data_IF_967147744035
#
_entry.id   IF_967147744035
#
_cell.length_a   1.000
_cell.length_b   1.000
_cell.length_c   1.000
_cell.angle_alpha   90.00
_cell.angle_beta   90.00
_cell.angle_gamma   90.00
#
_symmetry.space_group_name_H-M   'P 1'
#
loop_
_entity.id
_entity.type
_entity.pdbx_description
1 polymer ?
#
# COMPACT_ATOMS: atom_id res chain seq x y z
N UNK A 1 -23.14 -12.83 9.30
CA UNK A 1 -21.93 -13.04 8.63
C UNK A 1 -20.61 -12.91 9.66
N UNK A 2 -19.91 -13.73 9.48
CA UNK A 2 -18.85 -13.77 11.19
C UNK A 2 -17.62 -12.47 10.90
N UNK A 3 -17.35 -11.79 11.61
CA UNK A 3 -16.93 -10.82 11.53
C UNK A 3 -15.45 -11.15 11.91
N UNK A 4 -14.54 -11.47 11.75
CA UNK A 4 -12.80 -11.52 11.46
C UNK A 4 -12.14 -10.38 11.90
N UNK A 5 -10.74 -11.02 13.19
CA UNK A 5 -10.59 -9.80 13.63
C UNK A 5 -8.58 -10.21 13.02
N UNK A 6 -8.12 -9.11 13.29
CA UNK A 6 -6.51 -9.93 12.87
C UNK A 6 -5.50 -8.74 13.83
N UNK A 7 -4.60 -8.92 14.19
CA UNK A 7 -3.21 -7.76 14.76
C UNK A 7 -1.92 -8.40 14.24
N UNK A 8 -1.43 -6.83 13.64
CA UNK A 8 -0.19 -7.33 13.11
C UNK A 8 0.84 -6.18 14.16
N UNK A 9 1.84 -6.77 15.17
CA UNK A 9 2.70 -5.82 16.06
C UNK A 9 4.26 -6.36 15.67
N UNK A 10 4.90 -4.64 16.27
CA UNK A 10 6.11 -4.41 16.26
C UNK A 10 6.39 -5.12 17.30
N UNK A 11 7.84 -5.71 17.56
CA UNK A 11 8.73 -5.96 18.81
C UNK A 11 7.89 -5.42 20.13
N UNK A 12 7.94 -5.77 20.68
CA UNK A 12 7.40 -5.82 22.08
C UNK A 12 8.16 -4.50 22.71
N UNK A 13 7.95 -3.37 23.20
CA UNK A 13 7.93 -1.98 23.66
C UNK A 13 6.81 -1.61 24.82
N UNK A 14 7.63 -0.69 25.49
CA UNK A 14 6.35 -0.30 26.15
C UNK A 14 5.42 0.80 25.84
N UNK A 15 5.30 1.06 24.18
CA UNK A 15 4.49 1.92 23.40
C UNK A 15 4.16 1.10 21.79
N UNK A 16 3.59 0.29 22.37
CA UNK A 16 4.08 -0.70 20.63
C UNK A 16 3.08 0.02 19.76
N UNK A 17 3.91 -0.66 18.85
CA UNK A 17 3.52 -0.19 17.32
C UNK A 17 2.52 -1.17 17.02
N UNK A 18 1.34 -1.49 16.83
CA UNK A 18 -0.14 -2.00 16.94
C UNK A 18 -0.69 -1.49 15.49
N UNK A 19 -1.14 -2.58 14.42
CA UNK A 19 -2.08 -2.28 13.63
C UNK A 19 -3.12 -4.13 13.90
N UNK A 20 -4.34 -2.95 14.23
CA UNK A 20 -5.34 -3.66 13.97
C UNK A 20 -6.47 -3.85 12.63
N UNK A 21 -7.10 -5.13 12.83
CA UNK A 21 -8.04 -4.71 11.37
C UNK A 21 -9.21 -5.62 11.72
N UNK A 22 -10.27 -5.19 11.27
CA UNK A 22 -11.71 -6.08 11.41
C UNK A 22 -12.04 -6.07 10.34
N UNK A 23 -12.56 -6.99 9.59
CA UNK A 23 -13.09 -7.57 8.33
C UNK A 23 -14.30 -8.41 8.41
N UNK A 24 -15.19 -7.97 7.64
CA UNK A 24 -16.28 -8.66 7.02
C UNK A 24 -16.96 -8.46 5.57
N UNK A 25 -17.86 -8.89 5.63
CA UNK A 25 -18.43 -8.82 3.93
C UNK A 25 -18.84 -7.21 3.87
N UNK A 26 -18.28 -6.56 2.30
CA UNK A 26 -17.93 -5.30 2.16
C UNK A 26 -17.36 -4.36 3.37
N UNK A 27 -16.89 -4.87 4.05
CA UNK A 27 -16.61 -3.91 5.22
C UNK A 27 -15.28 -4.16 6.11
N UNK A 28 -14.02 -3.18 6.26
CA UNK A 28 -12.69 -3.15 7.07
C UNK A 28 -12.78 -2.03 7.81
N UNK A 29 -12.35 -2.31 8.78
CA UNK A 29 -11.84 -1.39 9.82
C UNK A 29 -10.37 -1.56 10.10
N UNK A 30 -10.01 -0.28 10.42
CA UNK A 30 -8.54 -0.20 10.58
C UNK A 30 -7.96 0.70 11.81
N UNK A 31 -7.30 -0.19 12.61
CA UNK A 31 -6.86 0.76 13.79
C UNK A 31 -5.23 0.89 13.86
N UNK A 32 -4.44 1.85 13.48
CA UNK A 32 -2.98 1.83 13.53
C UNK A 32 -2.72 2.83 14.69
N UNK A 33 -2.03 2.11 16.01
CA UNK A 33 -1.93 2.65 17.23
C UNK A 33 0.13 2.88 16.65
N UNK A 34 0.75 3.85 16.51
CA UNK A 34 1.78 4.30 16.23
C UNK A 34 2.84 4.95 17.61
N UNK A 35 3.73 4.03 17.74
CA UNK A 35 4.64 4.41 19.24
C UNK A 35 2.85 4.86 20.38
N UNK A 36 1.93 3.53 20.39
CA UNK A 36 1.34 4.17 21.06
C UNK A 36 0.12 5.79 20.84
N UNK A 37 0.11 5.85 20.10
CA UNK A 37 -0.76 7.24 19.18
C UNK A 37 -1.40 6.47 18.19
N UNK A 38 -2.98 6.93 18.47
CA UNK A 38 -3.51 6.94 17.82
C UNK A 38 -3.41 7.27 16.34
N UNK A 39 -3.18 6.39 15.01
CA UNK A 39 -2.63 7.00 13.81
C UNK A 39 -4.40 7.31 12.82
N UNK A 40 -4.66 5.87 12.69
CA UNK A 40 -5.86 5.53 11.89
C UNK A 40 -6.66 5.07 12.57
N UNK A 41 -7.94 5.40 12.64
CA UNK A 41 -9.38 5.41 13.24
C UNK A 41 -10.57 4.74 12.78
N UNK A 42 -11.12 3.21 12.23
CA UNK A 42 -12.02 3.44 11.63
C UNK A 42 -12.40 2.82 10.32
N UNK A 43 -13.26 3.09 9.53
CA UNK A 43 -13.74 2.17 8.29
C UNK A 43 -12.28 2.99 7.51
N UNK A 44 -11.58 1.44 6.22
CA UNK A 44 -10.98 1.62 5.32
C UNK A 44 -11.74 1.69 4.49
N UNK A 45 -12.25 2.69 3.65
CA UNK A 45 -13.18 2.95 2.42
C UNK A 45 -12.33 2.68 1.21
N UNK A 46 -13.13 1.78 0.33
CA UNK A 46 -12.32 1.64 -1.11
C UNK A 46 -13.72 1.49 -2.03
N UNK A 47 -13.48 2.24 -3.35
CA UNK A 47 -14.47 2.74 -4.46
C UNK A 47 -13.74 2.00 -5.59
N UNK A 48 -14.40 1.80 -6.25
CA UNK A 48 -14.01 1.12 -7.92
C UNK A 48 -14.81 2.24 -8.79
N UNK A 49 -14.11 3.26 -9.57
CA UNK A 49 -15.08 3.89 -10.73
C UNK A 49 -14.55 3.03 -12.01
N UNK A 50 -15.97 2.92 -12.56
CA UNK A 50 -15.91 2.62 -13.92
C UNK A 50 -15.81 3.43 -15.37
N UNK A 51 -15.15 3.02 -16.32
CA UNK A 51 -15.40 3.99 -17.52
C UNK A 51 -16.23 4.93 -17.77
N UNK A 52 -17.60 4.40 -17.28
CA UNK A 52 -19.13 5.03 -17.88
C UNK A 52 -19.08 6.03 -16.38
N UNK A 53 -18.40 6.10 -15.42
CA UNK A 53 -18.38 7.28 -14.41
C UNK A 53 -19.11 6.37 -13.61
N UNK A 54 -19.73 5.69 -13.40
CA UNK A 54 -20.32 4.55 -12.26
C UNK A 54 -19.13 4.10 -11.45
N UNK A 55 -20.06 4.32 -10.18
CA UNK A 55 -18.95 3.13 -8.86
C UNK A 55 -19.49 1.59 -9.02
N UNK A 56 -18.58 0.54 -9.15
CA UNK A 56 -18.56 -0.68 -8.88
C UNK A 56 -18.80 -0.86 -7.34
N UNK A 57 -20.08 -1.53 -6.51
CA UNK A 57 -19.58 -1.95 -5.38
C UNK A 57 -18.99 -2.93 -4.82
N UNK A 58 -17.92 -2.28 -4.19
CA UNK A 58 -17.04 -3.23 -3.45
C UNK A 58 -18.13 -4.63 -2.17
N UNK A 59 -19.15 -5.33 -2.29
CA UNK A 59 -19.68 -5.99 -1.87
C UNK A 59 -19.49 -7.72 -1.50
N UNK A 60 -18.13 -8.26 -1.66
CA UNK A 60 -17.85 -9.29 -1.17
C UNK A 60 -17.40 -9.69 -0.08
N UNK A 61 -17.00 -11.01 0.55
CA UNK A 61 -16.78 -11.02 1.62
C UNK A 61 -14.76 -10.90 1.14
N UNK A 62 -13.95 -10.14 2.44
CA UNK A 62 -12.93 -10.20 2.75
C UNK A 62 -12.69 -11.43 3.33
N UNK A 63 -11.51 -11.73 2.47
CA UNK A 63 -10.85 -13.18 3.30
C UNK A 63 -8.79 -13.17 3.18
N UNK A 64 -8.62 -13.32 4.51
CA UNK A 64 -6.91 -13.43 4.91
C UNK A 64 -6.41 -14.32 3.33
N UNK A 65 -5.72 -13.50 2.20
CA UNK A 65 -5.35 -14.93 1.85
C UNK A 65 -3.91 -14.74 1.77
N UNK A 66 -2.91 -14.04 2.49
CA UNK A 66 -1.75 -14.34 2.48
C UNK A 66 -1.38 -13.96 4.17
N UNK A 67 -0.79 -14.41 5.36
CA UNK A 67 -0.06 -14.17 6.32
C UNK A 67 1.07 -14.35 6.40
N UNK A 68 2.30 -13.27 7.20
CA UNK A 68 3.58 -13.91 7.31
C UNK A 68 4.01 -13.16 7.98
N UNK A 69 5.02 -13.70 9.12
CA UNK A 69 5.42 -13.12 10.07
C UNK A 69 6.75 -13.86 10.65
N UNK A 70 7.66 -12.09 10.11
CA UNK A 70 8.86 -13.23 10.41
C UNK A 70 10.15 -11.85 11.31
N UNK A 71 11.89 -11.68 10.94
CA UNK A 71 11.96 -11.05 11.65
C UNK A 71 11.97 -9.44 11.43
N UNK A 72 11.68 -9.59 10.05
CA UNK A 72 11.21 -7.84 9.20
C UNK A 72 9.92 -7.96 9.78
N UNK A 73 8.73 -7.97 10.00
CA UNK A 73 7.61 -7.86 10.24
C UNK A 73 6.46 -8.75 10.52
N UNK A 74 5.40 -8.20 10.52
CA UNK A 74 4.13 -8.86 9.98
C UNK A 74 3.36 -8.67 8.79
N UNK A 75 2.70 -9.80 7.83
CA UNK A 75 2.31 -8.69 6.95
C UNK A 75 0.99 -10.17 6.87
N UNK A 76 0.15 -9.41 6.11
CA UNK A 76 -1.51 -9.64 5.88
C UNK A 76 -1.64 -9.24 4.52
N UNK A 77 -2.33 -10.20 3.64
CA UNK A 77 -3.11 -9.61 2.25
C UNK A 77 -4.54 -9.76 2.85
N UNK A 78 -5.72 -8.64 3.08
CA UNK A 78 -6.54 -9.26 2.58
C UNK A 78 -7.39 -9.13 1.20
N UNK A 79 -8.35 -10.10 0.70
CA UNK A 79 -8.78 -10.12 -1.24
C UNK A 79 -10.18 -10.40 -0.73
N UNK A 80 -10.50 -9.64 -1.73
CA UNK A 80 -12.22 -9.66 -2.28
C UNK A 80 -12.28 -9.89 -3.66
N UNK A 81 -13.61 -10.12 -3.95
CA UNK A 81 -13.68 -10.20 -5.72
C UNK A 81 -15.27 -9.67 -5.60
N UNK A 82 -15.07 -8.14 -6.02
CA UNK A 82 -16.32 -7.64 -6.24
C UNK A 82 -17.32 -7.76 -7.66
N UNK A 83 -16.16 -8.68 -8.53
CA UNK A 83 -16.97 -9.42 -9.46
C UNK A 83 -16.01 -11.05 -9.85
N UNK A 84 -16.46 -11.79 -10.87
CA UNK A 84 -15.58 -12.63 -10.99
C UNK A 84 -14.31 -12.62 -11.66
N UNK A 85 -14.08 -11.47 -12.06
CA UNK A 85 -12.92 -10.88 -13.05
C UNK A 85 -12.20 -9.84 -12.73
N UNK A 86 -12.58 -9.32 -11.25
CA UNK A 86 -11.94 -8.31 -10.58
C UNK A 86 -11.82 -8.84 -9.37
N UNK A 87 -10.40 -8.63 -9.03
CA UNK A 87 -9.58 -8.71 -7.55
C UNK A 87 -9.27 -7.56 -6.69
N UNK A 88 -9.16 -7.43 -6.02
CA UNK A 88 -9.37 -6.04 -4.86
C UNK A 88 -8.16 -6.89 -3.97
N UNK A 89 -7.26 -6.69 -3.47
CA UNK A 89 -6.57 -6.43 -2.52
C UNK A 89 -6.03 -6.01 -1.70
N UNK A 90 -6.22 -5.94 -0.05
CA UNK A 90 -5.14 -4.96 0.22
C UNK A 90 -4.04 -5.62 1.42
N UNK A 91 -3.21 -5.03 1.11
CA UNK A 91 -1.52 -5.52 1.18
C UNK A 91 -1.29 -4.60 2.58
N UNK A 92 -1.21 -5.23 3.90
CA UNK A 92 -0.79 -4.49 5.12
C UNK A 92 0.69 -4.97 5.38
N UNK A 93 1.70 -4.20 5.78
CA UNK A 93 2.98 -4.93 6.77
C UNK A 93 3.07 -3.77 7.78
N UNK A 94 3.66 -4.42 8.70
CA UNK A 94 3.94 -3.89 9.87
C UNK A 94 5.35 -3.85 10.37
N UNK A 95 6.57 -3.10 10.30
CA UNK A 95 8.00 -3.61 10.44
C UNK A 95 8.02 -3.98 11.63
N UNK A 96 8.71 -4.76 11.75
CA UNK A 96 9.41 -5.66 13.14
C UNK A 96 10.05 -4.53 13.93
N UNK A 97 10.83 -3.86 13.97
CA UNK A 97 11.86 -2.85 14.52
C UNK A 97 11.08 -1.63 14.29
N UNK A 98 9.28 -1.63 14.04
CA UNK A 98 8.61 -0.04 14.18
C UNK A 98 9.25 1.08 13.24
N UNK A 99 7.61 1.77 13.85
CA UNK A 99 8.21 3.02 13.04
C UNK A 99 7.86 3.25 11.58
N UNK A 100 7.22 2.07 11.30
CA UNK A 100 7.17 1.79 9.69
C UNK A 100 5.82 1.28 9.42
N UNK A 101 4.75 1.52 8.43
CA UNK A 101 4.00 0.53 8.23
C UNK A 101 3.47 0.84 6.94
N UNK A 102 3.02 -0.10 6.05
CA UNK A 102 3.11 -0.37 4.46
C UNK A 102 1.70 -1.19 4.15
N UNK A 103 0.48 0.19 4.03
CA UNK A 103 -0.53 -0.37 2.97
C UNK A 103 -0.92 0.05 1.67
N UNK A 104 -1.68 -0.64 0.95
CA UNK A 104 -2.43 -0.85 -0.08
C UNK A 104 -3.31 -1.31 -0.14
N UNK A 105 -4.00 -0.40 -1.32
CA UNK A 105 -5.48 -1.01 -1.96
C UNK A 105 -4.37 -1.46 -3.69
N UNK A 106 -4.84 -2.82 -3.80
CA UNK A 106 -4.61 -3.13 -5.57
C UNK A 106 -5.79 -3.43 -6.54
N UNK A 107 -6.09 -3.19 -7.37
CA UNK A 107 -7.09 -3.83 -8.22
C UNK A 107 -6.40 -4.43 -9.63
N UNK A 108 -6.54 -5.76 -9.66
CA UNK A 108 -6.43 -6.66 -10.94
C UNK A 108 -7.56 -6.83 -11.65
N UNK A 109 -7.84 -6.54 -12.95
CA UNK A 109 -8.93 -6.80 -14.05
C UNK A 109 -8.42 -7.93 -14.85
N UNK A 110 -9.65 -9.21 -14.63
CA UNK A 110 -9.26 -9.96 -16.13
C UNK A 110 -9.79 -9.60 -16.75
N UNK A 111 -9.41 -10.32 -18.27
CA UNK A 111 -9.92 -9.77 -19.69
C UNK A 111 -12.10 -10.18 -19.22
N UNK A 112 -12.35 -9.36 -20.29
CA UNK A 112 -13.59 -9.18 -20.35
C UNK A 112 -14.39 -8.34 -18.57
N UNK A 113 -13.39 -8.16 -17.82
CA UNK A 113 -14.10 -7.63 -16.50
C UNK A 113 -14.64 -5.91 -17.54
N UNK A 114 -15.32 -5.34 -15.89
CA UNK A 114 -15.75 -3.70 -16.81
C UNK A 114 -14.20 -3.09 -16.35
N UNK A 115 -14.60 -2.23 -17.30
CA UNK A 115 -13.22 -1.23 -17.50
C UNK A 115 -13.43 -0.35 -16.17
N UNK A 116 -12.63 -0.38 -14.62
CA UNK A 116 -11.87 0.43 -13.64
C UNK A 116 -10.99 1.62 -14.25
N UNK A 117 -11.20 2.84 -13.75
CA UNK A 117 -10.38 4.02 -14.58
C UNK A 117 -9.90 4.15 -13.15
N UNK A 118 -10.18 4.25 -12.01
CA UNK A 118 -9.95 4.87 -10.89
C UNK A 118 -10.25 3.73 -9.67
N UNK A 119 -8.99 3.73 -8.76
CA UNK A 119 -9.44 3.06 -7.56
C UNK A 119 -9.22 4.12 -6.33
N UNK A 120 -10.54 4.61 -5.60
CA UNK A 120 -10.53 5.69 -4.96
C UNK A 120 -10.13 5.06 -2.97
N UNK A 121 -9.14 5.20 -2.40
CA UNK A 121 -9.15 4.68 -0.94
C UNK A 121 -9.13 5.87 -0.09
N UNK A 122 -9.71 6.00 0.86
CA UNK A 122 -10.15 6.55 1.91
C UNK A 122 -10.03 5.80 3.93
N UNK A 123 -9.43 6.76 4.39
CA UNK A 123 -8.70 6.06 5.70
C UNK A 123 -8.95 7.17 7.22
N UNK A 124 -9.80 6.98 7.68
CA UNK A 124 -9.78 8.32 8.58
C UNK A 124 -8.59 8.08 9.62
N UNK A 125 -8.66 10.04 9.62
CA UNK A 125 -7.55 9.99 10.87
C UNK A 125 -8.01 10.13 12.31
N UNK A 126 -7.22 9.73 13.27
CA UNK A 126 -7.34 10.13 14.53
C UNK A 126 -7.45 11.60 14.60
N UNK A 127 -8.49 12.61 15.57
CA UNK A 127 -9.16 13.98 15.28
C UNK A 127 -7.79 14.78 16.39
N UNK A 128 -7.11 14.04 17.24
CA UNK A 128 -6.01 14.49 18.15
C UNK A 128 -4.79 14.90 16.65
N UNK A 129 -4.82 14.32 15.43
CA UNK A 129 -3.93 14.68 14.66
C UNK A 129 -3.97 15.73 13.86
N UNK A 130 -2.98 17.06 13.78
CA UNK A 130 -3.19 18.05 12.66
C UNK A 130 -2.34 17.52 11.28
N UNK A 131 -2.67 17.66 10.55
CA UNK A 131 -2.46 17.03 9.02
C UNK A 131 -2.08 18.61 8.38
N UNK A 132 -0.67 18.61 8.14
CA UNK A 132 -0.31 19.70 6.99
C UNK A 132 0.37 19.14 6.12
N UNK A 133 -0.11 19.62 4.43
CA UNK A 133 0.69 19.28 3.36
C UNK A 133 2.07 19.60 3.24
N UNK A 134 3.08 18.98 3.01
CA UNK A 134 4.23 19.01 2.40
C UNK A 134 4.93 19.60 0.98
N UNK A 135 5.34 20.44 0.13
CA UNK A 135 5.32 20.58 -0.89
C UNK A 135 5.87 20.01 -2.13
N UNK A 136 4.66 19.79 -2.59
CA UNK A 136 5.26 18.64 -3.85
C UNK A 136 4.16 17.29 -3.42
N UNK A 137 3.17 17.38 -2.84
CA UNK A 137 2.11 16.99 -3.16
C UNK A 137 2.14 15.67 -2.87
N UNK A 138 3.06 15.03 -2.55
CA UNK A 138 3.20 13.21 -1.94
C UNK A 138 3.36 12.88 -0.53
N UNK A 139 3.40 13.76 -0.03
CA UNK A 139 3.66 14.01 1.65
C UNK A 139 2.80 14.67 2.29
N UNK A 140 1.84 13.84 3.38
CA UNK A 140 1.87 14.93 4.61
C UNK A 140 2.31 14.41 5.58
N UNK A 141 2.70 15.72 6.83
CA UNK A 141 3.04 15.92 8.22
C UNK A 141 1.57 15.68 9.29
N UNK A 142 1.77 14.73 10.28
CA UNK A 142 1.10 14.49 11.13
C UNK A 142 1.79 14.75 12.29
N UNK A 143 0.94 15.61 12.97
CA UNK A 143 1.51 16.20 14.18
C UNK A 143 0.60 16.68 15.74
N UNK A 144 0.92 15.66 16.99
CA UNK A 144 0.23 15.89 17.95
C UNK A 144 1.28 16.07 19.18
N UNK A 145 1.40 16.26 20.32
CA UNK A 145 1.90 16.65 21.58
C UNK A 145 2.55 15.34 21.60
N UNK A 146 4.13 15.41 21.30
CA UNK A 146 5.27 14.30 21.67
C UNK A 146 4.79 13.27 20.73
N UNK A 147 4.42 13.39 19.03
CA UNK A 147 4.13 12.31 18.10
C UNK A 147 4.07 13.59 16.99
N UNK A 148 5.15 12.63 15.99
CA UNK A 148 5.10 13.07 14.74
C UNK A 148 5.09 12.01 13.76
N UNK A 149 4.36 12.04 12.51
CA UNK A 149 4.28 10.47 11.47
C UNK A 149 4.38 11.36 10.44
N UNK A 150 4.65 10.89 9.16
CA UNK A 150 4.41 11.21 8.01
C UNK A 150 3.83 10.30 7.00
N UNK A 151 2.87 10.64 6.13
CA UNK A 151 1.86 9.73 4.89
C UNK A 151 2.54 10.13 3.79
N UNK A 152 3.09 8.75 3.10
CA UNK A 152 3.64 9.17 1.69
C UNK A 152 2.39 8.25 0.88
N UNK A 153 2.50 9.01 -0.71
CA UNK A 153 1.96 7.99 -1.03
C UNK A 153 2.78 7.67 -2.11
N UNK A 154 3.46 6.50 -2.44
CA UNK A 154 4.36 5.84 -3.12
C UNK A 154 3.82 5.12 -4.38
N UNK A 155 2.90 6.22 -5.28
CA UNK A 155 2.75 5.90 -6.67
C UNK A 155 3.33 6.53 -7.50
N UNK A 156 3.12 5.75 -9.06
CA UNK A 156 4.60 6.15 -9.88
C UNK A 156 4.28 7.47 -10.32
N UNK A 157 3.18 8.16 -10.44
CA UNK A 157 2.94 9.17 -11.41
C UNK A 157 3.06 10.54 -10.00
N UNK A 158 3.02 11.37 -10.87
CA UNK A 158 3.76 12.46 -10.13
C UNK A 158 1.77 13.43 -9.74
N UNK A 159 1.68 13.85 -8.62
CA UNK A 159 0.61 14.10 -8.04
C UNK A 159 0.12 15.43 -9.03
N UNK A 160 -0.80 15.28 -9.65
CA UNK A 160 -1.47 16.19 -11.03
C UNK A 160 -1.39 15.92 -12.31
N UNK A 161 -0.22 15.16 -12.51
CA UNK A 161 0.47 14.74 -13.72
C UNK A 161 -0.55 13.49 -14.60
N UNK A 162 -0.99 12.39 -13.16
CA UNK A 162 -1.31 11.79 -14.30
C UNK A 162 -2.77 11.36 -13.80
N UNK A 163 -3.59 12.35 -12.42
CA UNK A 163 -4.72 12.07 -11.92
C UNK A 163 -4.46 11.66 -10.39
N UNK A 164 -2.96 10.90 -10.34
CA UNK A 164 -3.14 10.89 -8.66
C UNK A 164 -3.35 11.79 -7.94
N UNK A 165 -4.35 11.64 -7.20
CA UNK A 165 -4.23 12.70 -5.40
C UNK A 165 -3.93 11.99 -4.27
N UNK A 166 -3.35 12.60 -3.67
CA UNK A 166 -3.16 12.74 -2.08
C UNK A 166 -3.52 13.73 -1.18
N UNK A 167 -4.78 13.72 -0.78
CA UNK A 167 -5.19 14.61 0.25
C UNK A 167 -5.92 14.35 1.58
N UNK A 168 -5.38 15.20 2.83
CA UNK A 168 -6.03 15.28 3.82
C UNK A 168 -6.97 15.85 3.75
N UNK A 169 -8.34 15.76 3.98
CA UNK A 169 -10.03 16.38 4.19
C UNK A 169 -11.15 15.80 4.96
N UNK A 170 -11.43 16.61 5.41
CA UNK A 170 -12.58 16.09 6.25
C UNK A 170 -12.31 14.96 7.32
N UNK A 171 -11.09 15.44 8.10
CA UNK A 171 -10.70 14.24 9.02
C UNK A 171 -10.41 12.69 8.50
N UNK A 172 -10.11 13.07 6.99
CA UNK A 172 -9.76 11.48 6.38
C UNK A 172 -8.39 12.03 5.04
N UNK A 173 -7.63 10.50 5.45
CA UNK A 173 -6.63 10.37 4.08
C UNK A 173 -7.36 9.59 3.12
N UNK A 174 -7.32 11.08 1.93
CA UNK A 174 -7.78 10.35 0.50
C UNK A 174 -7.06 9.89 -0.45
N UNK A 175 -6.94 8.94 -1.26
CA UNK A 175 -6.34 8.33 -2.25
C UNK A 175 -6.64 8.06 -3.48
N UNK A 176 -6.42 9.04 -4.26
CA UNK A 176 -7.29 8.44 -5.98
C UNK A 176 -6.21 8.23 -7.07
N UNK A 177 -6.02 6.57 -7.00
CA UNK A 177 -5.21 6.03 -7.91
C UNK A 177 -5.86 5.75 -9.52
N UNK A 178 -5.04 6.18 -10.42
CA UNK A 178 -5.57 6.11 -11.97
C UNK A 178 -5.14 4.38 -12.34
N UNK A 179 -6.14 3.80 -12.47
CA UNK A 179 -5.98 2.38 -13.18
C UNK A 179 -6.24 2.69 -14.88
N UNK A 180 -5.11 1.36 -15.07
CA UNK A 180 -4.90 1.06 -16.59
C UNK A 180 -5.22 -0.04 -17.28
N UNK A 181 -5.73 -0.22 -18.12
CA UNK A 181 -6.33 -1.43 -18.11
C UNK A 181 -7.56 -1.96 -17.29
N UNK A 182 -7.85 -1.97 -16.48
CA UNK A 182 -8.91 -2.09 -15.40
C UNK A 182 -7.59 -1.85 -13.66
N UNK A 183 -6.11 -2.15 -14.13
CA UNK A 183 -5.46 -2.55 -13.09
C UNK A 183 -4.55 -1.13 -12.31
N UNK A 184 -4.88 -1.17 -11.48
CA UNK A 184 -3.84 0.13 -10.24
C UNK A 184 -3.49 -0.32 -9.23
N UNK A 185 -3.14 0.37 -8.36
CA UNK A 185 -1.97 0.11 -7.29
C UNK A 185 -1.84 1.34 -6.35
N UNK A 186 -2.00 1.17 -5.09
CA UNK A 186 -2.30 2.43 -4.57
C UNK A 186 -1.64 2.61 -3.36
N UNK A 187 -0.09 2.31 -2.86
CA UNK A 187 0.70 2.11 -2.40
C UNK A 187 0.68 4.03 -0.94
N UNK A 188 0.50 2.96 0.12
CA UNK A 188 0.58 4.13 1.51
C UNK A 188 1.61 3.59 2.13
N UNK A 189 2.79 4.85 2.30
CA UNK A 189 3.81 4.55 3.88
C UNK A 189 3.50 5.43 4.94
N UNK A 190 3.19 5.11 5.79
CA UNK A 190 3.41 6.01 7.03
C UNK A 190 4.90 5.49 7.83
N UNK A 191 5.28 6.77 8.12
CA UNK A 191 6.82 6.47 8.85
C UNK A 191 7.04 7.29 10.25
N UNK A 192 6.89 7.05 11.53
CA UNK A 192 7.09 7.60 12.66
C UNK A 192 8.18 7.37 13.27
N UNK A 193 9.44 7.26 12.62
CA UNK A 193 10.74 6.80 13.38
C UNK A 193 11.26 8.40 13.59
N UNK A 194 11.71 8.35 14.44
CA UNK A 194 12.54 9.11 15.26
C UNK A 194 13.50 10.14 14.60
N UNK A 195 14.11 9.36 13.70
CA UNK A 195 15.56 9.89 13.27
C UNK A 195 15.17 9.71 11.62
N UNK A 196 13.76 9.69 11.14
CA UNK A 196 13.69 9.90 9.83
C UNK A 196 12.68 11.07 9.68
N UNK A 197 12.24 11.70 11.07
CA UNK A 197 10.86 12.73 11.17
C UNK A 197 11.44 14.16 10.69
N UNK A 198 12.92 14.20 10.58
CA UNK A 198 13.35 15.29 10.18
C UNK A 198 14.18 15.58 8.68
N UNK A 199 14.37 14.00 8.21
CA UNK A 199 15.07 14.15 6.93
C UNK A 199 14.58 14.64 6.04
N UNK A 200 14.82 14.89 4.42
CA UNK A 200 14.62 14.86 3.52
C UNK A 200 13.73 13.66 3.01
N UNK A 201 12.55 13.71 2.21
CA UNK A 201 12.43 12.19 1.97
C UNK A 201 11.88 12.53 0.30
N UNK A 202 12.20 12.01 -0.39
CA UNK A 202 11.80 11.70 -1.89
C UNK A 202 11.39 10.49 -2.80
N UNK A 203 10.53 10.78 -3.07
CA UNK A 203 9.80 9.30 -3.94
C UNK A 203 10.09 9.67 -5.33
N UNK A 204 10.41 8.45 -6.01
CA UNK A 204 10.55 8.36 -7.27
C UNK A 204 9.74 6.96 -7.93
N UNK A 205 8.78 7.12 -8.79
CA UNK A 205 8.60 6.19 -10.03
C UNK A 205 10.39 5.24 -10.42
N UNK A 206 9.92 3.81 -10.88
CA UNK A 206 10.76 3.45 -10.86
C UNK A 206 10.43 2.41 -12.76
N UNK A 207 11.23 2.45 -13.55
CA UNK A 207 11.05 1.25 -14.25
C UNK A 207 10.71 -0.13 -14.01
N UNK A 208 10.04 -0.31 -14.30
CA UNK A 208 10.54 -2.07 -14.38
C UNK A 208 10.36 -2.40 -15.69
N UNK A 209 11.33 -3.39 -16.31
CA UNK A 209 11.16 -4.33 -17.37
C UNK A 209 10.93 -5.69 -17.20
N UNK A 210 11.09 -5.98 -18.47
CA UNK A 210 10.42 -7.68 -18.36
C UNK A 210 10.87 -7.95 -20.10
N UNK A 211 11.76 -9.25 -20.33
CA UNK A 211 12.39 -9.45 -21.62
C UNK A 211 13.27 -8.59 -22.47
N UNK A 212 13.89 -7.40 -21.69
CA UNK A 212 14.64 -6.34 -21.79
C UNK A 212 13.28 -5.05 -22.49
N UNK A 213 12.40 -5.68 -22.77
CA UNK A 213 11.40 -4.02 -22.60
C UNK A 213 10.95 -3.65 -21.09
N UNK A 214 10.61 -2.07 -21.57
CA UNK A 214 10.00 -1.80 -20.38
C UNK A 214 8.48 -1.81 -20.58
N UNK A 215 8.00 -2.45 -19.42
CA UNK A 215 6.44 -3.07 -19.13
C UNK A 215 5.46 -1.54 -18.70
N UNK A 216 4.61 -1.49 -19.20
CA UNK A 216 3.62 -0.44 -18.56
C UNK A 216 3.07 -0.77 -17.09
N UNK A 217 2.13 0.65 -17.02
CA UNK A 217 1.53 0.58 -15.07
C UNK A 217 0.89 -0.53 -15.26
N UNK A 218 0.11 -0.67 -15.86
CA UNK A 218 -0.77 -2.04 -16.30
C UNK A 218 -0.45 -3.47 -15.71
N UNK A 219 0.50 -3.62 -16.05
CA UNK A 219 1.18 -4.78 -15.57
C UNK A 219 2.48 -4.84 -14.38
N UNK A 220 2.96 -3.88 -14.02
CA UNK A 220 3.71 -3.78 -13.12
C UNK A 220 4.49 -2.64 -12.90
N UNK A 221 4.26 -1.89 -11.35
CA UNK A 221 4.55 -0.88 -11.32
C UNK A 221 5.71 -0.51 -10.06
N UNK A 222 6.87 0.19 -9.33
CA UNK A 222 7.71 0.42 -8.55
C UNK A 222 7.83 1.38 -8.72
N UNK A 223 8.38 1.93 -7.06
CA UNK A 223 8.78 3.17 -6.48
C UNK A 223 10.01 2.82 -5.33
N UNK A 224 10.49 3.93 -5.11
CA UNK A 224 11.65 4.21 -4.66
C UNK A 224 11.02 5.19 -3.38
N UNK A 225 11.04 4.61 -2.43
CA UNK A 225 11.09 6.08 -1.51
C UNK A 225 12.37 6.00 -0.53
N UNK A 226 13.01 7.07 -0.72
CA UNK A 226 14.34 7.80 0.12
C UNK A 226 13.79 8.67 1.17
N UNK A 227 13.91 8.08 2.91
CA UNK A 227 14.69 9.36 3.73
C UNK A 227 15.83 9.36 4.56
N UNK A 228 16.30 10.45 4.38
CA UNK A 228 17.86 10.57 4.35
C UNK A 228 19.15 9.61 3.35
N UNK A 229 19.52 8.99 4.19
CA UNK A 229 20.01 7.58 3.86
C UNK A 229 19.68 6.38 3.62
N UNK A 230 17.71 6.37 4.34
CA UNK A 230 17.45 4.91 4.52
C UNK A 230 16.37 4.66 3.03
N UNK A 231 16.14 3.93 1.98
CA UNK A 231 16.04 3.37 0.96
C UNK A 231 14.92 2.45 1.23
N UNK A 232 13.92 2.53 0.38
CA UNK A 232 12.70 1.17 0.25
C UNK A 232 12.35 1.23 -0.86
N UNK A 233 12.27 -0.05 -1.19
CA UNK A 233 12.16 -0.25 -2.59
C UNK A 233 10.20 -0.93 -2.12
N UNK A 234 9.10 -0.03 -3.30
CA UNK A 234 8.21 -0.86 -3.30
C UNK A 234 8.12 -1.70 -5.17
N UNK A 235 7.33 -2.66 -5.08
CA UNK A 235 7.25 -3.35 -6.10
C UNK A 235 6.15 -4.24 -6.15
N UNK A 236 4.89 -4.13 -7.30
CA UNK A 236 3.62 -4.51 -7.69
C UNK A 236 3.74 -5.10 -8.98
N UNK A 237 3.97 -6.73 -9.08
CA UNK A 237 3.22 -7.04 -10.67
C UNK A 237 1.70 -7.20 -10.41
N UNK A 238 0.94 -6.31 -11.43
CA UNK A 238 -0.39 -6.56 -11.71
C UNK A 238 -0.90 -7.63 -12.67
N UNK A 239 -0.01 -8.35 -13.54
CA UNK A 239 -0.20 -9.51 -14.78
C UNK A 239 0.65 -10.04 -14.31
N UNK A 240 0.59 -11.43 -14.51
CA UNK A 240 1.85 -12.78 -14.23
C UNK A 240 2.72 -12.25 -15.54
N UNK A 241 3.75 -12.47 -14.64
CA UNK A 241 5.17 -12.26 -15.55
C UNK A 241 5.62 -13.74 -16.48
N UNK A 242 5.84 -13.42 -17.78
CA UNK A 242 6.25 -14.32 -18.36
C UNK A 242 7.84 -14.93 -18.07
N UNK A 243 8.24 -13.62 -17.94
CA UNK A 243 10.12 -14.17 -17.21
C UNK A 243 10.44 -12.81 -16.27
N UNK A 244 11.43 -13.45 -15.01
CA UNK A 244 11.61 -12.53 -14.07
C UNK A 244 11.48 -11.08 -13.99
N UNK A 245 10.91 -9.99 -13.80
CA UNK A 245 10.80 -8.53 -14.00
C UNK A 245 12.05 -8.10 -13.01
N UNK A 246 12.66 -7.21 -13.93
CA UNK A 246 13.71 -6.09 -13.36
C UNK A 246 13.61 -4.86 -13.00
N UNK A 247 13.94 -4.86 -11.90
CA UNK A 247 14.09 -3.23 -11.05
C UNK A 247 14.66 -2.74 -10.81
N UNK A 248 15.52 -1.76 -10.45
CA UNK A 248 16.57 -1.21 -9.56
C UNK A 248 17.74 -2.59 -9.82
N UNK A 249 18.12 -3.03 -10.50
CA UNK A 249 19.64 -4.12 -10.46
C UNK A 249 18.14 -5.66 -9.62
N UNK A 250 17.06 -5.44 -9.13
CA UNK A 250 16.55 -6.80 -8.54
C UNK A 250 16.04 -7.46 -9.73
N UNK A 251 15.73 -8.69 -9.38
CA UNK A 251 15.29 -9.86 -10.43
C UNK A 251 14.55 -10.57 -9.67
N UNK A 252 12.91 -10.04 -10.13
CA UNK A 252 11.65 -11.13 -9.65
C UNK A 252 10.91 -11.43 -9.76
N UNK A 253 10.55 -12.72 -9.52
CA UNK A 253 8.77 -13.43 -9.76
C UNK A 253 7.43 -12.72 -8.90
N UNK A 254 8.02 -12.73 -7.94
CA UNK A 254 7.08 -12.35 -6.66
C UNK A 254 6.12 -11.18 -7.39
N UNK A 255 4.66 -11.76 -6.48
CA UNK A 255 3.50 -10.24 -6.84
C UNK A 255 3.81 -9.26 -6.99
N UNK A 256 4.51 -9.16 -4.61
CA UNK A 256 4.46 -8.00 -4.39
C UNK A 256 5.99 -8.07 -3.31
N UNK A 257 6.71 -7.00 -3.75
CA UNK A 257 8.23 -6.93 -2.97
C UNK A 257 8.28 -5.39 -2.33
N UNK A 258 8.50 -5.51 -0.78
CA UNK A 258 9.15 -4.43 -0.15
C UNK A 258 10.46 -4.77 0.41
N UNK A 259 11.29 -3.62 -0.11
CA UNK A 259 12.71 -4.40 0.28
C UNK A 259 13.53 -2.90 0.87
N UNK A 260 14.49 -3.04 1.91
CA UNK A 260 15.56 -2.10 2.48
C UNK A 260 16.28 -2.31 1.27
N UNK A 261 16.95 -1.10 0.95
CA UNK A 261 18.76 -0.75 -0.27
C UNK A 261 19.27 -0.20 0.83
N UNK A 262 20.46 -1.42 0.89
CA UNK A 262 21.53 -1.33 1.71
C UNK A 262 22.64 -0.92 1.20
N UNK A 263 24.16 0.09 2.00
CA UNK A 263 25.18 0.14 1.64
C UNK A 263 25.66 -0.29 0.10
N UNK A 264 25.38 -1.39 0.03
CA UNK A 264 26.25 -2.45 -0.73
C UNK A 264 25.14 -2.59 -1.98
N UNK A 265 24.07 -1.81 -2.20
CA UNK A 265 23.41 -1.59 -3.36
C UNK A 265 22.52 -3.42 -3.31
N UNK A 266 22.19 -4.01 -2.46
CA UNK A 266 21.22 -4.96 -2.16
C UNK A 266 19.94 -4.55 -1.42
N UNK A 267 19.27 -5.72 -1.60
CA UNK A 267 17.61 -5.67 -1.88
C UNK A 267 17.18 -6.55 -0.45
N UNK A 268 17.33 -6.59 0.85
CA UNK A 268 17.22 -7.49 1.70
C UNK A 268 15.77 -7.34 1.86
N UNK A 269 14.94 -8.68 1.07
CA UNK A 269 13.35 -8.37 1.28
C UNK A 269 13.19 -8.04 2.56
N UNK A 270 12.03 -7.10 3.15
CA UNK A 270 11.34 -7.49 4.15
C UNK A 270 9.76 -8.18 4.01
N UNK A 271 9.25 -8.27 2.56
CA UNK A 271 8.42 -8.88 2.47
C UNK A 271 8.50 -9.60 0.37
N UNK A 272 8.40 -10.72 0.15
CA UNK A 272 8.20 -11.39 -1.18
C UNK A 272 7.26 -11.82 -1.05
N UNK A 273 5.49 -11.72 -1.73
CA UNK A 273 4.50 -12.28 -1.90
C UNK A 273 4.50 -12.89 -3.27
N UNK A 274 4.46 -14.34 -3.28
CA UNK A 274 4.25 -15.11 -4.64
C UNK A 274 2.85 -14.80 -5.30
N UNK A 275 2.69 -15.06 -6.83
CA UNK A 275 1.72 -14.92 -6.88
C UNK A 275 0.93 -16.18 -6.75
N UNK A 276 -0.83 -16.27 -6.54
CA UNK A 276 -1.55 -17.30 -6.41
C UNK A 276 -1.24 -18.28 -7.41
N UNK A 277 -0.83 -19.31 -6.80
CA UNK A 277 -1.00 -20.44 -8.02
C UNK A 277 -2.21 -20.43 -8.88
N UNK A 278 -2.11 -20.72 -9.92
CA UNK A 278 -3.48 -20.47 -11.15
C UNK A 278 -3.96 -22.24 -10.87
N UNK A 279 -3.35 -23.21 -10.63
CA UNK A 279 -4.24 -24.50 -10.12
C UNK A 279 -4.53 -24.62 -8.62
N UNK A 280 -4.67 -23.26 -8.05
CA UNK A 280 -5.51 -23.12 -6.81
C UNK A 280 -7.18 -23.47 -6.79
N UNK A 281 -8.00 -23.17 -7.80
CA UNK A 281 -9.22 -22.94 -8.10
C UNK A 281 -9.79 -24.53 -7.54
#
# INVERSE_FOLDING_TARGET
MSQKKAQLRAAYRQRPDLLEIEYAEGKVQLALAAAGRSVFAGEWQVRLILADGRELPVTGEWEAAVWLADEDGDYMELQTHPTEEIRLDRSLFLSRDGGLVFLADTVVSQPGAPEVVALQSSILLDSALKATPVVGGREWQLKTRGFQARLHSLSSSRPGDDGVEFQVSDGALHLRQPCVSGNGFAPLLVDWHPLRARKPAVIKPLTVSEQRKIVGPATAVAARWQCGTEHLLCYRSLQAPELARAVLGMHTWYELVLARLTKPGTFPPLIQIEAPDEDSK
#
